data_IF_223037873198
#
_entry.id   IF_223037873198
#
_cell.length_a   1.000
_cell.length_b   1.000
_cell.length_c   1.000
_cell.angle_alpha   90.00
_cell.angle_beta   90.00
_cell.angle_gamma   90.00
#
_symmetry.space_group_name_H-M   'P 1'
#
loop_
_entity.id
_entity.type
_entity.pdbx_description
1 polymer ?
#
# COMPACT_ATOMS: atom_id res chain seq x y z
N UNK A 1 -13.03 -12.53 -1.01
CA UNK A 1 -12.60 -11.76 -0.23
C UNK A 1 -11.18 -11.34 -0.79
N UNK A 2 -10.57 -10.47 -0.13
CA UNK A 2 -9.25 -9.78 -0.03
C UNK A 2 -8.53 -10.07 1.04
N UNK A 3 -7.32 -10.61 0.93
CA UNK A 3 -6.57 -10.49 2.00
C UNK A 3 -5.32 -9.71 1.82
N UNK A 4 -5.03 -8.92 2.64
CA UNK A 4 -3.79 -8.01 3.19
C UNK A 4 -2.91 -8.51 3.74
N UNK A 5 -1.48 -8.35 3.75
CA UNK A 5 -0.12 -9.12 4.12
C UNK A 5 0.68 -7.91 4.80
N UNK A 6 0.97 -8.10 5.75
CA UNK A 6 1.53 -6.98 6.50
C UNK A 6 2.82 -7.44 7.89
N UNK A 7 3.95 -8.23 6.41
CA UNK A 7 4.97 -8.71 7.84
C UNK A 7 5.42 -7.97 8.51
N UNK A 8 5.70 -6.10 8.17
CA UNK A 8 6.15 -6.18 9.28
C UNK A 8 5.24 -4.72 9.74
N UNK A 9 4.37 -5.45 10.22
CA UNK A 9 3.38 -4.40 11.30
C UNK A 9 3.60 -3.81 12.63
N UNK A 10 3.28 -2.46 12.44
CA UNK A 10 3.72 -1.25 13.73
C UNK A 10 2.76 -0.97 14.45
N UNK A 11 2.83 -0.65 15.62
CA UNK A 11 2.23 0.68 15.64
C UNK A 11 2.45 1.87 15.65
N UNK A 12 1.34 2.65 14.73
CA UNK A 12 1.66 4.46 14.35
C UNK A 12 1.55 5.18 15.29
N UNK A 13 2.29 5.82 15.58
CA UNK A 13 2.12 6.73 16.52
C UNK A 13 2.34 8.26 16.04
N UNK A 14 1.04 8.89 15.86
CA UNK A 14 1.35 10.67 15.11
C UNK A 14 1.38 11.62 16.16
N UNK A 15 2.15 12.44 16.09
CA UNK A 15 2.38 13.47 17.44
C UNK A 15 2.47 14.78 16.64
N UNK A 16 1.36 15.47 16.97
CA UNK A 16 1.98 17.12 16.50
C UNK A 16 2.68 17.94 17.36
N UNK A 17 3.55 18.77 16.93
CA UNK A 17 4.54 19.17 17.54
C UNK A 17 4.85 20.47 17.02
N UNK A 18 3.72 21.87 17.40
CA UNK A 18 4.84 23.13 16.94
C UNK A 18 5.97 23.28 16.98
N UNK A 19 6.32 24.15 15.95
CA UNK A 19 7.84 24.49 15.81
C UNK A 19 8.72 23.51 16.10
N UNK A 20 8.43 22.15 15.70
CA UNK A 20 9.74 21.55 15.31
C UNK A 20 10.92 21.57 14.99
N UNK A 21 12.02 21.37 16.25
CA UNK A 21 12.90 21.57 15.79
C UNK A 21 14.33 20.32 16.92
N UNK A 22 14.97 19.45 16.04
CA UNK A 22 16.03 18.80 16.51
C UNK A 22 16.89 19.37 17.13
N UNK A 23 17.31 18.69 18.67
CA UNK A 23 18.39 19.21 20.01
C UNK A 23 17.11 19.92 20.69
N UNK A 24 15.98 20.07 20.56
CA UNK A 24 14.93 20.48 21.87
C UNK A 24 13.85 19.79 22.16
N UNK A 25 13.78 20.38 23.48
CA UNK A 25 12.42 19.65 24.21
C UNK A 25 11.12 20.18 23.69
N UNK A 26 9.95 19.00 23.55
CA UNK A 26 8.86 19.58 23.02
C UNK A 26 7.83 19.00 23.92
N UNK A 27 6.50 19.73 23.58
CA UNK A 27 5.35 19.05 24.09
C UNK A 27 4.50 18.73 23.16
N UNK A 28 4.08 17.63 22.60
CA UNK A 28 2.59 17.48 21.55
C UNK A 28 1.13 18.25 22.16
N UNK A 29 0.87 18.62 21.01
CA UNK A 29 -0.60 19.01 21.44
C UNK A 29 -1.57 18.69 20.82
N UNK A 30 -0.97 17.30 19.81
CA UNK A 30 -1.39 15.75 19.62
C UNK A 30 -1.47 14.51 19.64
N UNK A 31 -1.87 13.87 19.79
CA UNK A 31 -1.27 12.46 19.97
C UNK A 31 -2.40 11.41 18.77
N UNK A 32 -2.16 10.50 18.63
CA UNK A 32 -2.84 9.39 18.24
C UNK A 32 -1.69 8.32 17.88
N UNK A 33 -2.55 7.04 18.37
CA UNK A 33 -1.76 5.57 18.07
C UNK A 33 -2.70 5.08 17.49
N UNK A 34 -2.60 4.74 16.45
CA UNK A 34 -3.19 2.86 15.96
C UNK A 34 -2.22 1.90 15.30
N UNK A 35 -3.16 0.56 15.17
CA UNK A 35 -2.26 -0.25 14.72
C UNK A 35 -2.24 0.22 12.72
N UNK A 36 -0.66 -0.43 12.74
CA UNK A 36 -0.30 0.42 10.81
C UNK A 36 0.42 -1.07 10.25
N UNK A 37 1.12 -0.51 9.30
CA UNK A 37 1.87 -1.12 8.41
C UNK A 37 0.78 -0.63 7.17
N UNK A 38 1.09 -0.64 5.72
CA UNK A 38 0.67 -0.61 4.32
C UNK A 38 -0.66 -1.47 4.65
N UNK A 39 -0.51 -2.87 4.69
CA UNK A 39 -1.50 -3.87 4.59
C UNK A 39 -2.75 -3.36 5.74
N UNK A 40 -2.11 -2.83 6.15
CA UNK A 40 -3.03 -2.72 7.94
C UNK A 40 -3.67 -1.70 7.55
N UNK A 41 -3.21 -0.81 6.97
CA UNK A 41 -4.05 0.43 6.53
C UNK A 41 -4.41 -0.14 5.39
N UNK A 42 -4.34 -0.47 4.37
CA UNK A 42 -5.12 -1.37 2.91
C UNK A 42 -6.41 -2.07 3.46
N UNK A 43 -6.44 -2.87 4.78
CA UNK A 43 -7.86 -3.23 5.34
C UNK A 43 -8.45 -2.71 6.00
N UNK A 44 -7.86 -1.24 6.71
CA UNK A 44 -8.77 -0.54 7.41
C UNK A 44 -9.47 0.41 6.41
N UNK A 45 -9.00 0.76 5.06
CA UNK A 45 -9.51 1.31 4.24
C UNK A 45 -10.83 0.32 3.54
N UNK A 46 -10.17 -0.85 2.78
CA UNK A 46 -11.34 -2.09 2.49
C UNK A 46 -11.97 -1.68 3.35
N UNK A 47 -12.23 -2.24 4.79
CA UNK A 47 -13.20 -2.19 5.51
C UNK A 47 -14.34 -0.74 5.80
N UNK A 48 -13.96 0.24 5.54
CA UNK A 48 -14.28 1.45 5.55
C UNK A 48 -15.30 1.58 4.47
N UNK A 49 -14.87 0.85 3.16
CA UNK A 49 -15.38 0.88 1.67
C UNK A 49 -16.79 -0.74 1.86
N UNK A 50 -16.70 -1.28 2.88
CA UNK A 50 -17.22 -2.54 2.99
C UNK A 50 -17.03 -3.70 2.52
N UNK A 51 -15.80 -3.87 1.77
CA UNK A 51 -15.63 -4.81 1.21
C UNK A 51 -15.32 -6.13 2.48
N UNK A 52 -14.96 -7.81 2.01
CA UNK A 52 -14.55 -8.14 3.17
C UNK A 52 -13.14 -8.62 3.29
N UNK A 53 -12.53 -8.32 4.04
CA UNK A 53 -11.20 -8.20 4.09
C UNK A 53 -10.71 -9.32 4.97
N UNK A 54 -9.20 -9.43 5.42
CA UNK A 54 -8.39 -10.35 6.29
C UNK A 54 -7.36 -9.62 6.16
N UNK A 55 -6.60 -9.42 7.74
CA UNK A 55 -5.56 -8.67 7.39
C UNK A 55 -4.60 -9.99 8.65
N UNK A 56 -3.57 -10.21 7.45
CA UNK A 56 -2.34 -11.25 8.23
C UNK A 56 -0.84 -10.90 8.05
N UNK A 57 -0.37 -11.99 8.63
CA UNK A 57 0.95 -10.96 8.59
C UNK A 57 1.60 -11.87 9.87
N UNK A 58 2.40 -10.73 10.67
CA UNK A 58 3.59 -11.38 12.05
C UNK A 58 2.55 -10.50 13.03
N UNK A 59 2.65 -10.61 14.13
CA UNK A 59 2.70 -9.90 15.43
C UNK A 59 2.93 -10.59 16.92
N UNK A 60 3.99 -9.82 17.10
CA UNK A 60 4.91 -10.22 18.19
C UNK A 60 4.55 -9.36 19.48
N UNK A 61 4.82 -9.99 21.02
CA UNK A 61 4.97 -9.43 21.99
C UNK A 61 4.01 -8.92 22.29
N UNK A 62 4.05 -7.37 23.32
CA UNK A 62 2.83 -6.44 23.73
C UNK A 62 2.24 -5.75 22.45
N UNK A 63 3.15 -4.92 21.51
CA UNK A 63 3.11 -4.48 20.73
C UNK A 63 2.38 -4.95 19.47
N UNK A 64 2.46 -6.66 19.06
CA UNK A 64 1.73 -7.26 18.51
C UNK A 64 0.33 -7.57 18.86
N UNK A 65 0.44 -7.93 20.23
CA UNK A 65 -1.11 -8.12 20.86
C UNK A 65 -1.75 -7.13 20.50
N UNK A 66 -1.44 -5.23 21.03
CA UNK A 66 -2.14 -4.71 20.92
C UNK A 66 -2.55 -4.08 19.25
N UNK A 67 -1.80 -4.75 18.18
CA UNK A 67 -2.07 -4.36 16.82
C UNK A 67 -2.82 -5.28 16.55
N UNK A 68 -3.54 -6.87 17.28
CA UNK A 68 -4.30 -7.53 17.00
C UNK A 68 -6.03 -6.95 17.70
N UNK A 69 -5.57 -6.59 19.08
CA UNK A 69 -6.76 -6.32 19.59
C UNK A 69 -7.53 -4.47 18.93
N UNK A 70 -6.69 -3.71 18.19
CA UNK A 70 -6.79 -2.60 17.80
C UNK A 70 -8.27 -2.90 16.48
N UNK A 71 -7.21 -3.89 15.77
CA UNK A 71 -8.02 -4.87 14.59
C UNK A 71 -9.53 -5.36 14.75
N UNK A 72 -9.23 -5.97 15.99
CA UNK A 72 -10.96 -6.62 16.34
C UNK A 72 -11.78 -5.69 16.87
N UNK A 73 -11.00 -4.93 17.97
CA UNK A 73 -12.06 -3.64 18.27
C UNK A 73 -12.65 -2.55 16.95
N UNK A 74 -11.72 -2.60 16.03
CA UNK A 74 -12.14 -1.75 14.60
C UNK A 74 -12.78 -3.08 13.26
N UNK A 75 -13.14 -4.02 13.72
CA UNK A 75 -13.95 -4.85 13.38
C UNK A 75 -13.59 -5.50 12.22
N UNK A 76 -12.07 -5.27 11.96
CA UNK A 76 -11.64 -6.43 11.10
C UNK A 76 -11.23 -7.30 11.10
N UNK A 77 -11.26 -8.18 10.19
CA UNK A 77 -11.31 -9.55 10.45
C UNK A 77 -9.45 -9.81 10.23
N UNK A 78 -8.61 -10.69 11.37
CA UNK A 78 -7.64 -10.66 11.42
C UNK A 78 -6.82 -11.69 11.87
N UNK A 79 -5.76 -12.57 11.36
CA UNK A 79 -5.25 -13.98 11.81
C UNK A 79 -3.87 -13.81 11.42
N UNK A 80 -3.01 -13.00 12.27
CA UNK A 80 -1.64 -12.68 12.13
C UNK A 80 -0.92 -14.00 13.03
N UNK A 81 0.04 -14.38 12.30
CA UNK A 81 1.13 -15.35 13.28
C UNK A 81 1.49 -14.82 14.14
N UNK A 82 1.55 -15.19 15.50
CA UNK A 82 2.21 -14.43 16.92
C UNK A 82 3.87 -15.22 16.47
N UNK A 83 4.71 -14.60 16.76
CA UNK A 83 5.97 -14.13 16.88
C UNK A 83 6.62 -14.15 17.58
N UNK A 84 7.79 -14.86 17.91
CA UNK A 84 8.71 -14.69 19.23
C UNK A 84 9.00 -12.46 19.89
N UNK A 85 9.46 -12.02 18.61
CA UNK A 85 9.94 -10.91 19.11
C UNK A 85 9.40 -9.78 18.97
N UNK A 86 9.66 -8.36 19.41
CA UNK A 86 8.39 -7.67 19.83
C UNK A 86 8.08 -7.16 18.10
N UNK A 87 7.22 -6.78 17.88
CA UNK A 87 7.02 -5.83 17.01
C UNK A 87 6.93 -4.39 16.94
N UNK A 88 6.99 -3.59 15.73
CA UNK A 88 7.82 -2.56 15.69
C UNK A 88 6.93 -1.48 16.35
N UNK A 89 7.05 -0.44 16.44
CA UNK A 89 6.77 1.16 16.13
C UNK A 89 7.03 2.15 15.91
N UNK A 90 6.42 2.83 15.24
CA UNK A 90 7.16 3.81 14.11
C UNK A 90 6.23 5.66 15.03
N UNK A 91 7.16 6.44 14.69
CA UNK A 91 6.65 7.72 15.36
C UNK A 91 6.53 8.89 13.94
N UNK A 92 5.85 9.24 13.53
CA UNK A 92 5.42 10.54 12.70
C UNK A 92 5.53 11.37 13.69
N UNK A 93 6.00 12.73 13.86
CA UNK A 93 5.99 14.13 14.15
C UNK A 93 5.35 15.26 13.00
N UNK A 94 4.36 15.87 12.90
CA UNK A 94 3.68 16.43 12.17
C UNK A 94 3.89 18.20 13.18
N UNK A 95 4.75 19.08 12.91
CA UNK A 95 4.90 20.44 12.93
C UNK A 95 3.39 21.41 12.30
N UNK A 96 2.28 21.59 13.26
CA UNK A 96 1.05 22.43 12.40
C UNK A 96 1.95 23.62 12.56
N UNK A 97 2.44 24.36 12.50
CA UNK A 97 3.16 25.59 12.27
C UNK A 97 3.83 25.42 11.16
N UNK A 98 5.21 24.59 10.64
CA UNK A 98 5.59 24.46 8.83
C UNK A 98 4.47 23.96 8.16
N UNK A 99 3.75 23.00 8.46
CA UNK A 99 3.08 21.63 7.73
C UNK A 99 4.49 20.34 7.56
N UNK A 100 5.73 20.56 7.98
CA UNK A 100 6.61 20.21 7.87
C UNK A 100 6.22 18.26 8.69
N UNK A 101 6.41 16.95 8.08
CA UNK A 101 6.04 15.43 8.68
C UNK A 101 7.82 15.21 9.03
N UNK A 102 7.97 14.74 9.65
CA UNK A 102 9.63 13.66 10.11
C UNK A 102 8.75 12.15 10.76
N UNK A 103 9.12 11.32 9.97
CA UNK A 103 9.00 10.20 10.64
C UNK A 103 10.22 9.46 11.02
N UNK A 104 10.08 8.49 11.96
CA UNK A 104 11.04 7.69 12.70
C UNK A 104 10.92 6.49 12.62
N UNK A 105 10.88 5.68 11.75
CA UNK A 105 10.76 4.37 11.72
C UNK A 105 11.60 3.13 12.48
N UNK A 106 11.14 2.55 13.06
CA UNK A 106 11.79 1.22 13.52
C UNK A 106 12.33 0.18 12.57
N UNK A 107 13.24 -0.75 12.69
CA UNK A 107 13.18 -1.78 11.65
C UNK A 107 12.49 -2.91 11.60
N UNK A 108 12.32 -3.32 12.91
CA UNK A 108 10.75 -4.32 13.29
C UNK A 108 11.50 -5.28 13.66
N UNK A 109 11.13 -6.40 13.84
CA UNK A 109 11.29 -7.67 14.78
C UNK A 109 11.90 -8.33 13.64
N UNK A 110 12.83 -9.69 14.44
CA UNK A 110 13.49 -10.40 13.84
C UNK A 110 12.95 -11.97 13.84
N UNK A 111 12.39 -12.27 12.64
CA UNK A 111 11.44 -13.67 12.33
C UNK A 111 12.41 -14.58 12.29
N UNK A 112 12.34 -16.05 12.96
CA UNK A 112 12.61 -16.81 12.67
C UNK A 112 12.36 -17.84 11.01
N UNK A 113 13.21 -18.25 10.51
CA UNK A 113 12.24 -19.40 9.45
C UNK A 113 11.55 -20.51 9.76
N UNK A 114 11.02 -20.66 10.96
CA UNK A 114 10.63 -21.37 11.52
C UNK A 114 8.47 -20.77 11.80
N UNK A 115 8.59 -19.50 12.02
CA UNK A 115 7.92 -18.13 11.75
C UNK A 115 7.65 -17.86 10.28
N UNK A 116 8.46 -17.98 9.48
CA UNK A 116 7.86 -17.76 8.09
C UNK A 116 7.35 -18.98 7.17
N UNK A 117 7.44 -20.20 7.93
CA UNK A 117 7.22 -21.58 7.50
C UNK A 117 5.79 -21.55 8.06
N UNK A 118 5.34 -21.07 9.56
CA UNK A 118 3.85 -21.26 9.79
C UNK A 118 3.39 -19.89 9.26
N UNK A 119 3.93 -19.07 8.63
CA UNK A 119 2.98 -17.81 7.60
C UNK A 119 2.95 -18.37 6.53
N UNK A 120 3.61 -18.98 5.92
CA UNK A 120 3.70 -19.65 4.21
C UNK A 120 2.31 -20.56 4.41
N UNK A 121 1.89 -21.46 4.94
CA UNK A 121 1.30 -22.50 5.29
C UNK A 121 -0.05 -22.08 5.80
N UNK A 122 -0.19 -20.81 6.43
CA UNK A 122 -1.44 -19.91 7.12
C UNK A 122 -1.84 -19.35 6.07
N UNK A 123 -0.75 -18.51 4.50
CA UNK A 123 -1.87 -17.59 3.91
C UNK A 123 -2.20 -18.60 2.85
N UNK A 124 -1.09 -19.97 2.40
CA UNK A 124 -1.72 -20.39 1.51
C UNK A 124 -2.95 -21.36 2.03
N UNK A 125 -3.38 -21.28 3.36
CA UNK A 125 -4.82 -21.96 3.54
C UNK A 125 -5.88 -20.96 3.15
N UNK A 126 -5.18 -19.80 3.68
CA UNK A 126 -6.39 -18.48 3.75
C UNK A 126 -6.55 -18.07 2.19
N UNK A 127 -5.73 -18.10 1.48
CA UNK A 127 -6.01 -18.06 0.10
C UNK A 127 -6.52 -18.74 -0.84
N UNK A 128 -6.97 -20.17 -0.45
CA UNK A 128 -8.09 -20.72 -0.93
C UNK A 128 -9.28 -19.99 -1.35
N UNK A 129 -9.58 -19.38 -0.51
CA UNK A 129 -10.70 -18.23 -0.41
C UNK A 129 -10.88 -17.52 -0.76
N UNK A 130 -9.45 -16.38 -1.54
CA UNK A 130 -9.44 -15.10 -1.57
C UNK A 130 -9.33 -15.40 -3.36
N UNK A 131 -9.67 -13.86 -3.30
CA UNK A 131 -10.05 -13.41 -4.76
C UNK A 131 -8.65 -12.67 -5.44
N UNK A 132 -8.19 -12.05 -4.19
CA UNK A 132 -7.11 -10.77 -4.51
C UNK A 132 -5.93 -11.28 -2.69
N UNK A 133 -4.97 -11.33 -3.34
CA UNK A 133 -3.78 -11.01 -2.12
C UNK A 133 -3.03 -9.92 -2.55
N UNK A 134 -2.78 -9.27 -1.23
CA UNK A 134 -1.83 -7.70 -0.76
C UNK A 134 -0.52 -8.21 -0.42
N UNK A 135 0.26 -8.28 -1.02
CA UNK A 135 1.40 -8.09 -0.19
C UNK A 135 1.97 -6.63 -0.15
N UNK A 136 2.09 -5.79 1.08
CA UNK A 136 2.28 -4.84 1.44
C UNK A 136 3.46 -4.24 2.66
N UNK A 137 4.23 -3.22 2.35
CA UNK A 137 5.26 -3.27 2.90
C UNK A 137 6.13 -4.04 3.15
N UNK A 138 7.58 -4.03 3.94
CA UNK A 138 8.94 -4.02 4.28
C UNK A 138 8.76 -5.54 4.31
N UNK A 139 9.78 -6.10 4.49
CA UNK A 139 10.10 -7.16 5.53
C UNK A 139 10.91 -6.84 6.73
N UNK A 140 10.41 -7.76 7.55
CA UNK A 140 11.26 -8.21 8.86
C UNK A 140 12.38 -8.14 8.63
N UNK A 141 13.18 -8.35 9.69
CA UNK A 141 14.67 -8.81 9.79
C UNK A 141 14.15 -10.23 9.73
N UNK A 142 15.46 -11.29 9.10
CA UNK A 142 15.66 -12.43 9.42
C UNK A 142 14.51 -13.34 7.74
N UNK A 143 14.16 -12.27 7.65
CA UNK A 143 13.28 -13.04 6.28
C UNK A 143 14.21 -12.57 4.68
N UNK A 144 14.14 -13.45 4.13
CA UNK A 144 14.61 -13.24 2.68
C UNK A 144 14.07 -12.29 1.58
N UNK A 145 15.07 -11.77 1.26
CA UNK A 145 14.01 -10.44 0.06
C UNK A 145 13.32 -11.01 -1.16
N UNK A 146 13.20 -12.48 -1.05
CA UNK A 146 12.80 -13.40 -2.34
C UNK A 146 11.32 -13.85 -1.44
N UNK A 147 11.05 -13.57 -0.72
CA UNK A 147 9.77 -14.24 0.21
C UNK A 147 8.75 -13.81 -0.91
N UNK A 148 8.20 -12.48 -0.80
CA UNK A 148 6.94 -12.09 -2.02
C UNK A 148 7.14 -12.70 -3.68
N UNK A 149 8.73 -12.53 -4.02
CA UNK A 149 8.77 -13.68 -5.31
C UNK A 149 7.92 -15.33 -4.76
N UNK A 150 8.48 -15.62 -3.91
CA UNK A 150 8.10 -16.81 -3.65
C UNK A 150 6.26 -17.02 -3.34
N UNK A 151 6.03 -16.36 -2.63
CA UNK A 151 4.60 -16.71 -2.43
C UNK A 151 3.53 -16.25 -3.66
N UNK A 152 4.31 -15.26 -4.51
CA UNK A 152 3.20 -15.15 -5.67
C UNK A 152 3.16 -16.26 -6.68
N UNK A 153 4.50 -16.65 -6.95
CA UNK A 153 4.30 -17.87 -7.54
C UNK A 153 3.08 -19.27 -6.96
N UNK A 154 3.60 -19.05 -5.75
CA UNK A 154 2.59 -20.21 -5.05
C UNK A 154 1.42 -20.23 -5.11
N UNK A 155 0.42 -18.84 -5.20
CA UNK A 155 -0.94 -18.01 -4.96
C UNK A 155 -1.28 -18.62 -6.90
N UNK A 156 -0.42 -18.09 -7.42
CA UNK A 156 -0.77 -18.39 -9.14
C UNK A 156 -1.15 -19.31 -9.35
N UNK A 157 -0.97 -20.97 -8.46
CA UNK A 157 -1.68 -22.40 -8.69
C UNK A 157 -2.92 -22.53 -7.68
N UNK A 158 -3.94 -21.01 -7.36
CA UNK A 158 -4.58 -21.31 -6.65
C UNK A 158 -5.44 -19.82 -7.59
N UNK A 159 -5.22 -19.64 -8.40
CA UNK A 159 -6.12 -18.29 -9.66
C UNK A 159 -6.00 -17.66 -8.55
N UNK A 160 -5.27 -16.87 -7.90
CA UNK A 160 -5.57 -15.46 -6.75
C UNK A 160 -5.10 -14.42 -7.46
N UNK A 161 -5.94 -13.38 -7.43
CA UNK A 161 -4.87 -12.18 -8.02
C UNK A 161 -3.78 -11.59 -6.99
N UNK A 162 -2.66 -11.55 -7.53
CA UNK A 162 -1.27 -11.11 -6.59
C UNK A 162 -0.98 -9.67 -7.16
N UNK A 163 -1.04 -8.75 -5.89
CA UNK A 163 -0.64 -7.49 -5.87
C UNK A 163 0.55 -7.04 -4.79
N UNK A 164 1.18 -6.64 -5.47
CA UNK A 164 2.43 -5.96 -4.84
C UNK A 164 2.72 -4.50 -4.56
N UNK A 165 3.39 -3.91 -3.20
CA UNK A 165 3.05 -2.74 -2.86
C UNK A 165 4.36 -2.52 -1.76
N UNK A 166 5.59 -2.56 -2.10
CA UNK A 166 6.59 -2.51 -1.62
C UNK A 166 7.69 -2.15 -2.23
N UNK A 167 8.85 -2.01 -1.43
CA UNK A 167 10.18 -1.13 -1.67
C UNK A 167 11.42 -2.07 -2.32
N UNK A 168 12.35 -1.37 -2.65
CA UNK A 168 13.83 -1.51 -2.61
C UNK A 168 13.65 -3.09 -3.07
N UNK A 169 14.59 -4.19 -2.44
CA UNK A 169 15.36 -5.26 -3.16
C UNK A 169 14.15 -6.72 -3.20
N UNK A 170 12.85 -6.66 -1.87
CA UNK A 170 11.33 -7.25 -1.89
C UNK A 170 11.07 -6.98 -3.29
N UNK A 171 10.45 -5.51 -3.61
CA UNK A 171 9.84 -5.53 -4.66
C UNK A 171 10.63 -5.53 -6.07
N UNK A 172 12.04 -5.80 -6.36
CA UNK A 172 12.98 -6.61 -7.57
C UNK A 172 13.14 -7.96 -7.81
N UNK A 173 12.64 -8.38 -6.58
CA UNK A 173 12.56 -9.72 -6.55
C UNK A 173 11.18 -10.33 -6.92
N UNK A 174 10.10 -9.46 -6.33
CA UNK A 174 8.86 -10.28 -6.73
C UNK A 174 8.25 -9.59 -8.30
N UNK A 175 9.10 -9.06 -9.06
CA UNK A 175 8.50 -8.40 -10.46
C UNK A 175 9.37 -10.14 -10.88
N UNK A 176 9.98 -10.83 -10.85
CA UNK A 176 10.39 -11.95 -11.06
C UNK A 176 9.54 -13.08 -11.31
N UNK A 177 8.39 -12.67 -10.37
CA UNK A 177 7.63 -13.85 -10.42
C UNK A 177 6.30 -13.66 -10.87
N UNK A 178 6.13 -12.16 -11.67
CA UNK A 178 5.07 -11.91 -12.43
C UNK A 178 3.84 -11.39 -11.94
N UNK A 179 3.96 -10.69 -10.79
CA UNK A 179 2.70 -10.28 -10.03
C UNK A 179 1.56 -9.82 -10.77
N UNK A 180 0.19 -9.91 -10.85
CA UNK A 180 -0.82 -8.91 -11.88
C UNK A 180 -0.74 -7.68 -11.41
N UNK A 181 -0.10 -7.12 -10.60
CA UNK A 181 -0.37 -5.52 -10.07
C UNK A 181 0.55 -5.54 -9.36
N UNK A 182 1.21 -4.03 -9.59
CA UNK A 182 2.34 -3.57 -8.78
C UNK A 182 1.86 -2.17 -8.42
N UNK A 183 2.03 -1.25 -7.52
CA UNK A 183 1.68 0.14 -7.47
C UNK A 183 2.38 0.81 -6.32
N UNK A 184 3.79 1.05 -6.78
CA UNK A 184 5.10 1.95 -6.50
C UNK A 184 4.38 3.58 -6.52
N UNK A 185 4.83 3.87 -5.40
CA UNK A 185 5.14 5.76 -5.73
C UNK A 185 6.12 5.94 -6.62
N UNK A 186 6.35 7.29 -6.61
CA UNK A 186 7.24 7.94 -7.52
C UNK A 186 8.97 7.49 -7.50
N UNK A 187 8.90 7.15 -5.95
CA UNK A 187 10.66 7.25 -5.73
C UNK A 187 10.62 5.61 -5.57
N UNK A 188 9.70 4.86 -5.30
CA UNK A 188 10.12 3.72 -5.59
C UNK A 188 10.15 2.76 -6.81
N UNK A 189 9.33 3.48 -7.91
CA UNK A 189 9.29 3.59 -9.41
C UNK A 189 10.82 4.10 -9.99
N UNK A 190 11.41 5.02 -9.87
CA UNK A 190 12.61 4.95 -9.88
C UNK A 190 13.86 4.73 -9.28
N UNK A 191 13.78 3.96 -8.27
CA UNK A 191 14.33 2.94 -7.42
C UNK A 191 14.46 2.50 -8.31
N UNK A 192 13.53 1.40 -8.82
CA UNK A 192 12.92 0.20 -9.23
C UNK A 192 13.70 -0.05 -11.18
N UNK A 193 13.60 1.24 -11.23
CA UNK A 193 13.96 1.11 -13.21
C UNK A 193 15.57 1.42 -13.24
N UNK A 194 15.87 2.51 -11.93
CA UNK A 194 17.56 3.00 -12.35
C UNK A 194 17.93 4.59 -12.06
N UNK A 195 16.63 5.03 -12.93
CA UNK A 195 16.74 6.42 -13.60
C UNK A 195 15.49 7.19 -12.71
N UNK A 196 15.83 8.48 -12.83
CA UNK A 196 14.68 9.78 -12.54
C UNK A 196 13.78 10.12 -13.38
N UNK A 197 12.63 10.43 -12.98
CA UNK A 197 11.63 10.96 -14.58
C UNK A 197 11.16 12.41 -14.22
N UNK A 198 12.46 13.10 -15.52
CA UNK A 198 12.19 14.49 -14.81
C UNK A 198 10.76 14.98 -15.73
N UNK A 199 10.43 14.46 -16.79
CA UNK A 199 9.18 15.19 -17.59
C UNK A 199 7.85 14.26 -17.54
N UNK A 200 6.93 14.92 -18.00
CA UNK A 200 5.21 13.68 -17.77
C UNK A 200 5.49 12.96 -18.93
N UNK A 201 5.94 13.12 -19.92
CA UNK A 201 6.01 12.26 -21.01
C UNK A 201 7.05 10.92 -20.13
N UNK A 202 8.02 10.95 -19.29
CA UNK A 202 8.43 9.93 -19.16
C UNK A 202 7.94 9.33 -17.57
N UNK A 203 7.64 10.20 -17.17
CA UNK A 203 6.29 9.37 -15.99
C UNK A 203 5.26 8.42 -16.45
N UNK A 204 4.96 8.86 -17.33
CA UNK A 204 4.14 8.21 -18.38
C UNK A 204 4.27 6.99 -19.04
N UNK A 205 6.20 6.42 -19.40
CA UNK A 205 6.82 5.40 -19.49
C UNK A 205 6.95 4.73 -18.29
N UNK A 206 6.82 5.32 -17.32
CA UNK A 206 7.75 4.52 -15.92
C UNK A 206 6.74 3.14 -15.81
N UNK A 207 5.30 3.38 -16.15
CA UNK A 207 4.73 2.52 -16.17
C UNK A 207 4.89 1.17 -17.40
N UNK A 208 5.52 1.58 -18.25
CA UNK A 208 5.61 0.54 -19.28
C UNK A 208 6.92 -0.14 -19.38
N UNK A 209 7.97 0.47 -18.67
CA UNK A 209 9.26 0.16 -18.00
C UNK A 209 9.25 -1.17 -17.37
N UNK A 210 8.19 -0.70 -15.96
CA UNK A 210 7.87 -0.97 -14.91
C UNK A 210 7.17 -2.46 -15.38
N UNK A 211 6.34 -2.79 -16.06
CA UNK A 211 5.53 -4.06 -16.80
C UNK A 211 6.76 -4.75 -17.05
N UNK A 212 7.56 -4.37 -17.80
CA UNK A 212 8.44 -4.91 -18.61
C UNK A 212 9.71 -6.00 -17.68
N UNK A 213 9.48 -5.03 -16.58
CA UNK A 213 10.28 -6.22 -15.50
C UNK A 213 9.96 -6.90 -15.13
N UNK A 214 8.44 -7.34 -15.18
CA UNK A 214 7.60 -8.64 -14.97
C UNK A 214 6.06 -8.51 -14.75
N UNK A 215 5.90 -7.43 -14.05
CA UNK A 215 4.41 -7.10 -14.01
C UNK A 215 3.40 -7.09 -14.62
N UNK A 216 2.44 -7.62 -14.62
CA UNK A 216 1.05 -7.92 -16.20
C UNK A 216 0.47 -6.38 -16.22
N UNK A 217 -0.19 -5.93 -14.96
CA UNK A 217 -0.54 -4.46 -14.42
C UNK A 217 0.36 -3.43 -13.21
N UNK A 218 0.79 -2.02 -14.15
CA UNK A 218 1.87 -1.14 -13.36
C UNK A 218 0.56 -0.12 -12.78
N UNK A 219 0.57 0.33 -11.75
CA UNK A 219 0.20 1.53 -11.22
C UNK A 219 1.07 2.37 -10.49
N UNK A 220 1.49 3.57 -10.57
CA UNK A 220 2.87 4.91 -10.55
C UNK A 220 1.64 5.51 -9.63
N UNK A 221 1.22 6.10 -8.80
CA UNK A 221 1.02 7.01 -7.80
C UNK A 221 1.51 8.30 -7.89
N UNK A 222 1.13 9.32 -7.78
CA UNK A 222 1.53 10.87 -7.78
C UNK A 222 0.92 11.95 -7.23
N UNK A 223 1.45 12.86 -6.94
CA UNK A 223 0.82 13.77 -6.05
C UNK A 223 -0.50 14.24 -6.27
N UNK A 224 -1.16 14.44 -7.77
CA UNK A 224 -1.85 14.68 -8.35
C UNK A 224 -3.09 13.11 -8.81
N UNK A 225 -2.66 12.22 -8.51
CA UNK A 225 -3.21 11.02 -8.56
C UNK A 225 -1.99 10.17 -9.19
N UNK A 226 -2.24 9.22 -10.40
CA UNK A 226 -1.71 8.25 -10.99
C UNK A 226 -1.19 8.00 -12.44
N UNK A 227 -0.14 7.70 -12.81
CA UNK A 227 -0.17 6.96 -14.44
C UNK A 227 0.01 5.11 -14.24
N UNK A 228 -0.93 4.31 -14.96
CA UNK A 228 -1.41 2.93 -15.06
C UNK A 228 -1.49 2.29 -16.30
N UNK A 229 -0.37 1.16 -16.44
CA UNK A 229 -0.47 0.34 -17.51
C UNK A 229 -1.68 -0.89 -17.14
N UNK A 230 -2.56 -0.55 -17.65
CA UNK A 230 -3.58 -1.57 -17.64
C UNK A 230 -3.82 -2.75 -18.99
N UNK A 231 -4.35 -3.70 -18.48
CA UNK A 231 -4.65 -4.93 -19.55
C UNK A 231 -6.45 -4.88 -19.97
N UNK A 232 -6.63 -4.03 -20.42
CA UNK A 232 -8.02 -4.05 -21.04
C UNK A 232 -8.36 -4.43 -22.50
N UNK A 233 -9.29 -5.24 -22.30
CA UNK A 233 -9.93 -6.42 -23.33
C UNK A 233 -8.75 -7.07 -24.14
N UNK A 234 -7.57 -7.48 -23.25
CA UNK A 234 -6.22 -8.40 -23.96
C UNK A 234 -5.36 -6.86 -24.43
N UNK A 235 -5.68 -5.74 -24.42
CA UNK A 235 -4.54 -4.85 -24.84
C UNK A 235 -3.87 -4.10 -23.41
N UNK A 236 -2.78 -3.55 -23.47
CA UNK A 236 -1.95 -2.67 -22.76
C UNK A 236 -2.35 -1.23 -22.84
N UNK A 237 -3.06 -1.06 -21.97
CA UNK A 237 -3.16 0.70 -22.33
C UNK A 237 -2.71 1.65 -21.47
N UNK A 238 -2.00 2.63 -21.49
CA UNK A 238 -1.21 3.56 -20.61
C UNK A 238 -2.76 4.68 -20.26
N UNK A 239 -2.71 5.10 -18.84
CA UNK A 239 -3.66 5.56 -18.09
C UNK A 239 -3.44 6.78 -17.24
N UNK A 240 -3.51 8.03 -17.66
CA UNK A 240 -3.42 9.05 -16.88
C UNK A 240 -4.71 9.46 -15.91
N UNK A 241 -4.77 9.14 -14.74
CA UNK A 241 -5.57 9.50 -13.50
C UNK A 241 -5.31 11.01 -12.66
N UNK A 242 -5.71 12.18 -13.08
CA UNK A 242 -5.64 12.89 -12.17
C UNK A 242 -7.14 13.72 -11.34
N UNK A 243 -6.66 14.10 -10.57
CA UNK A 243 -7.25 15.28 -9.29
C UNK A 243 -6.43 16.37 -9.23
N UNK A 244 -7.67 17.26 -9.23
CA UNK A 244 -7.00 18.97 -8.81
C UNK A 244 -6.53 18.40 -7.26
N UNK A 245 -5.13 18.95 -6.81
CA UNK A 245 -5.06 19.22 -5.53
C UNK A 245 -5.46 19.76 -4.62
N UNK A 246 -5.76 19.19 -3.37
CA UNK A 246 -6.39 19.79 -2.15
C UNK A 246 -5.63 20.06 -1.33
N UNK A 247 -5.74 21.23 -0.32
CA UNK A 247 -5.03 21.41 0.92
C UNK A 247 -5.03 20.01 1.74
N UNK A 248 -3.61 19.64 2.15
CA UNK A 248 -3.77 18.27 2.77
C UNK A 248 -3.55 18.43 4.31
N UNK A 249 -3.95 17.62 5.04
CA UNK A 249 -3.77 17.81 6.47
C UNK A 249 -2.64 17.12 6.89
N UNK A 250 -3.07 15.56 6.17
CA UNK A 250 -1.91 14.61 6.44
C UNK A 250 -1.41 13.58 5.26
N UNK A 251 -0.45 12.62 4.66
CA UNK A 251 -0.36 12.24 3.50
C UNK A 251 0.20 10.97 4.38
N UNK A 252 0.62 10.81 5.49
CA UNK A 252 0.28 9.05 5.58
C UNK A 252 -0.57 8.30 5.40
N UNK A 253 -0.36 7.07 4.45
CA UNK A 253 -1.65 5.98 4.13
C UNK A 253 -2.42 6.56 2.84
N UNK A 254 -1.70 7.52 2.36
CA UNK A 254 -2.69 7.72 1.10
C UNK A 254 -2.04 7.15 -0.38
N UNK A 255 -1.71 6.09 -0.14
CA UNK A 255 -0.72 5.24 -1.22
C UNK A 255 -2.02 4.43 -0.78
N UNK A 256 -1.80 3.93 0.29
CA UNK A 256 -2.72 2.69 0.66
C UNK A 256 -3.96 2.46 0.71
N UNK A 257 -4.55 3.67 1.16
CA UNK A 257 -6.35 4.20 1.11
C UNK A 257 -5.92 4.37 -0.53
N UNK A 258 -5.10 5.16 -1.33
CA UNK A 258 -5.38 4.78 -2.83
C UNK A 258 -5.43 3.10 -3.53
N UNK A 259 -4.64 2.35 -3.38
CA UNK A 259 -4.48 1.04 -3.22
C UNK A 259 -5.81 0.20 -3.01
N UNK A 260 -6.52 0.39 -1.74
CA UNK A 260 -7.77 -0.29 -1.76
C UNK A 260 -9.02 0.69 -1.67
N UNK A 261 -9.08 1.59 -2.44
CA UNK A 261 -10.08 2.14 -3.14
C UNK A 261 -9.78 1.85 -4.77
N UNK A 262 -8.42 1.31 -5.45
CA UNK A 262 -8.76 0.57 -6.30
C UNK A 262 -9.44 -0.77 -6.98
N UNK A 263 -8.80 -1.67 -5.29
CA UNK A 263 -8.94 -2.98 -5.14
C UNK A 263 -10.36 -3.34 -4.65
N UNK A 264 -10.82 -2.23 -4.21
CA UNK A 264 -12.16 -2.36 -3.93
C UNK A 264 -13.07 -2.37 -4.97
N UNK A 265 -13.06 -1.74 -6.13
CA UNK A 265 -13.75 -1.06 -6.94
C UNK A 265 -13.02 -2.73 -7.73
N UNK A 266 -12.16 -3.03 -8.52
CA UNK A 266 -11.54 -4.59 -9.05
C UNK A 266 -11.95 -5.19 -8.45
N UNK A 267 -12.61 -5.61 -7.03
CA UNK A 267 -13.63 -6.49 -6.30
C UNK A 267 -14.71 -6.97 -7.01
N UNK A 268 -15.27 -5.32 -6.87
CA UNK A 268 -17.10 -5.42 -7.40
C UNK A 268 -17.06 -5.55 -8.67
N UNK A 269 -15.68 -5.86 -9.41
CA UNK A 269 -16.03 -6.20 -11.11
C UNK A 269 -16.36 -4.87 -12.00
N UNK A 270 -15.95 -3.70 -11.15
CA UNK A 270 -16.28 -2.58 -12.11
C UNK A 270 -14.64 -2.60 -13.35
N UNK A 271 -15.32 -1.18 -14.25
CA UNK A 271 -14.58 -1.14 -15.52
C UNK A 271 -13.25 -0.44 -14.92
N UNK A 272 -11.96 -0.99 -15.36
CA UNK A 272 -10.75 -0.32 -14.85
C UNK A 272 -10.83 1.14 -14.69
N UNK A 273 -11.20 1.92 -15.47
CA UNK A 273 -11.42 3.71 -15.54
C UNK A 273 -11.58 3.66 -14.53
N UNK A 274 -12.86 2.98 -13.62
CA UNK A 274 -13.77 2.93 -12.84
C UNK A 274 -12.89 2.94 -11.10
N UNK A 275 -12.18 1.89 -11.91
CA UNK A 275 -10.98 1.46 -10.55
C UNK A 275 -10.12 2.58 -10.12
N UNK A 276 -9.71 3.37 -11.00
CA UNK A 276 -8.55 4.24 -11.14
C UNK A 276 -8.95 5.43 -10.79
N UNK A 277 -10.36 5.78 -10.48
CA UNK A 277 -11.12 6.66 -10.36
C UNK A 277 -11.15 7.20 -8.93
N UNK A 278 -11.63 5.69 -8.39
CA UNK A 278 -12.23 5.22 -7.04
C UNK A 278 -10.55 5.32 -6.36
N UNK A 279 -9.70 4.47 -6.71
CA UNK A 279 -8.66 4.65 -5.98
C UNK A 279 -8.11 6.15 -5.87
N UNK A 280 -7.73 7.27 -6.64
CA UNK A 280 -7.07 8.24 -7.01
C UNK A 280 -8.19 9.40 -5.56
N UNK A 281 -9.50 9.11 -5.84
CA UNK A 281 -10.58 9.85 -4.73
C UNK A 281 -10.04 9.11 -3.32
N UNK A 282 -10.01 8.00 -3.38
CA UNK A 282 -9.85 7.50 -2.05
C UNK A 282 -8.64 8.25 -1.26
N UNK A 283 -7.16 7.46 -2.55
CA UNK A 283 -6.21 8.55 -1.96
C UNK A 283 -5.73 10.21 -1.65
N UNK A 284 -6.88 10.47 -2.29
CA UNK A 284 -6.74 11.97 -2.31
C UNK A 284 -7.72 12.46 -1.06
N UNK A 285 -8.85 11.88 -0.55
CA UNK A 285 -9.74 12.27 0.70
C UNK A 285 -9.16 11.61 2.00
N UNK A 286 -7.96 10.43 1.81
CA UNK A 286 -7.54 10.22 3.32
C UNK A 286 -6.58 11.11 3.51
N UNK A 287 -6.15 12.31 2.35
CA UNK A 287 -5.40 13.33 2.80
C UNK A 287 -5.84 14.15 3.81
N UNK A 288 -7.05 14.22 4.06
CA UNK A 288 -8.09 15.70 4.52
C UNK A 288 -7.95 15.32 6.45
N UNK A 289 -7.28 14.27 7.03
CA UNK A 289 -7.31 13.97 7.74
C UNK A 289 -6.04 13.43 8.49
N UNK A 290 -5.66 13.60 10.12
CA UNK A 290 -4.33 12.74 10.14
C UNK A 290 -4.36 11.58 10.87
N UNK A 291 -3.15 10.80 9.88
CA UNK A 291 -3.04 9.74 10.18
C UNK A 291 -4.26 8.52 8.99
N UNK A 292 -4.39 7.28 9.15
CA UNK A 292 -4.82 6.47 8.64
C UNK A 292 -6.69 6.63 8.75
N UNK A 293 -7.18 6.41 7.49
CA UNK A 293 -8.40 6.36 7.21
C UNK A 293 -9.52 6.96 6.30
N UNK A 294 -10.80 6.94 5.51
CA UNK A 294 -11.30 7.63 4.47
C UNK A 294 -12.72 7.87 5.08
N UNK A 295 -13.16 8.57 4.80
CA UNK A 295 -14.60 8.96 4.52
C UNK A 295 -15.52 8.50 2.97
N UNK A 296 -15.39 7.22 3.11
CA UNK A 296 -15.97 6.42 2.38
C UNK A 296 -17.28 6.93 1.54
N UNK A 297 -17.93 8.13 2.17
CA UNK A 297 -18.99 8.66 1.03
C UNK A 297 -18.41 10.04 0.10
N UNK A 298 -17.31 10.81 1.00
CA UNK A 298 -16.57 11.69 0.14
C UNK A 298 -15.92 10.94 -0.84
N UNK A 299 -15.06 10.12 -0.78
CA UNK A 299 -14.73 9.35 -1.76
C UNK A 299 -15.06 9.10 -2.60
N UNK A 300 -16.04 8.63 -2.90
CA UNK A 300 -17.23 8.03 -3.84
C UNK A 300 -17.76 9.35 -4.87
N UNK A 301 -17.94 10.56 -3.66
CA UNK A 301 -18.79 12.13 -4.30
C UNK A 301 -17.17 12.30 -5.29
N UNK A 302 -16.27 12.65 -4.93
CA UNK A 302 -14.84 13.10 -5.41
C UNK A 302 -14.57 12.16 -6.57
N UNK A 303 -15.09 10.95 -6.82
CA UNK A 303 -14.72 9.92 -8.46
C UNK A 303 -15.26 10.77 -8.99
N UNK A 304 -16.47 11.90 -9.63
CA UNK A 304 -16.69 12.90 -10.59
C UNK A 304 -15.38 13.83 -11.01
N UNK A 305 -15.03 13.93 -10.13
CA UNK A 305 -14.30 15.00 -10.15
C UNK A 305 -13.10 14.44 -10.89
N UNK A 306 -12.49 13.35 -10.80
CA UNK A 306 -11.19 12.82 -11.54
C UNK A 306 -11.15 12.68 -12.69
N UNK A 307 -10.10 13.46 -13.52
CA UNK A 307 -10.01 13.33 -15.05
C UNK A 307 -9.65 12.37 -15.20
N UNK A 308 -9.33 11.40 -16.23
CA UNK A 308 -9.37 10.41 -16.81
C UNK A 308 -8.83 10.88 -18.27
N UNK A 309 -7.60 10.23 -18.73
CA UNK A 309 -6.69 10.25 -20.45
C UNK A 309 -5.64 8.91 -20.65
N UNK A 310 -6.39 8.87 -21.77
CA UNK A 310 -5.31 7.78 -22.38
C UNK A 310 -3.88 8.31 -22.56
N UNK A 311 -2.85 7.99 -22.14
CA UNK A 311 -1.42 8.32 -22.84
C UNK A 311 -1.02 7.48 -23.81
N UNK A 312 -0.45 7.97 -24.91
CA UNK A 312 0.21 7.39 -25.93
C UNK A 312 1.71 7.09 -25.88
N UNK A 313 2.34 6.10 -25.80
CA UNK A 313 3.42 6.12 -25.45
C UNK A 313 4.21 6.29 -26.71
N UNK A 314 5.67 6.46 -27.17
CA UNK A 314 6.12 6.32 -28.53
C UNK A 314 6.48 4.83 -29.15
N UNK A 315 6.42 5.08 -30.14
CA UNK A 315 5.95 3.33 -30.54
C UNK A 315 7.36 2.77 -30.23
N UNK A 316 9.01 3.42 -29.40
CA UNK A 316 10.05 2.68 -29.00
C UNK A 316 9.90 1.99 -27.57
N UNK A 317 9.23 1.72 -26.91
CA UNK A 317 8.46 1.54 -25.92
C UNK A 317 7.53 -0.13 -25.65
N UNK A 318 7.10 -0.25 -26.90
CA UNK A 318 6.17 -1.14 -26.91
C UNK A 318 6.22 -2.37 -26.83
#
# INVERSE_FOLDING_TARGET
MIITVTLNAAIDKSLAVPNFRPGRRHRTVEQRTAAGGKGVNIARTLKALGQPVIATGFAGGATGTHIVEQLTEESILNDFVRIRDESRTNTSVLDPTSGQQTEINERGPEVSESEVELFKDKLVYLARGAAIVVFAGSLPRGVEPDLYANLVRELERLDVMTVVDTDGEPLRQAMKAEPDLVSPNMLEAEELVGHEFASEEERSQAVAEISALGSQEAIVTLPDGCVAQLLIDGQRLVKRARLEPREAVGKIGSGDAFLAGYLAARYEGRHPDQCLRFGVACGAESTARLGTGIDAREARRMMGDVELSLVELPAEVS
#
